data_IF_071782772641
#
_entry.id   IF_071782772641
#
_cell.length_a   1.000
_cell.length_b   1.000
_cell.length_c   1.000
_cell.angle_alpha   90.00
_cell.angle_beta   90.00
_cell.angle_gamma   90.00
#
_symmetry.space_group_name_H-M   'P 1'
#
loop_
_entity.id
_entity.type
_entity.pdbx_description
1 polymer ?
#
# COMPACT_ATOMS: atom_id res chain seq x y z
N UNK A 1 -99.16 -44.99 66.02
CA UNK A 1 -98.32 -46.22 65.74
C UNK A 1 -97.01 -46.17 65.96
N UNK A 2 -95.84 -46.58 66.38
CA UNK A 2 -95.76 -47.16 67.64
C UNK A 2 -94.96 -46.08 69.16
N UNK A 3 -95.27 -46.60 70.43
CA UNK A 3 -94.77 -47.01 71.56
C UNK A 3 -92.87 -47.48 71.21
N UNK A 4 -92.40 -47.05 72.62
CA UNK A 4 -92.19 -47.70 74.15
C UNK A 4 -91.08 -46.59 74.86
N UNK A 5 -91.23 -46.03 75.84
CA UNK A 5 -91.13 -46.80 77.10
C UNK A 5 -88.98 -47.41 77.49
N UNK A 6 -88.85 -47.00 78.10
CA UNK A 6 -88.82 -47.02 80.46
C UNK A 6 -87.49 -46.10 80.68
N UNK A 7 -87.46 -45.12 81.29
CA UNK A 7 -87.18 -44.85 82.93
C UNK A 7 -86.06 -45.77 83.10
N UNK A 8 -85.32 -45.17 84.52
CA UNK A 8 -85.20 -44.70 85.82
C UNK A 8 -83.92 -44.35 86.76
N UNK A 9 -84.19 -43.56 87.98
CA UNK A 9 -82.99 -44.20 88.76
C UNK A 9 -81.59 -43.12 88.92
N UNK A 10 -80.93 -42.09 89.63
CA UNK A 10 -80.58 -41.92 91.23
C UNK A 10 -79.12 -42.43 91.09
N UNK A 11 -78.24 -42.35 92.28
CA UNK A 11 -78.24 -41.14 93.18
C UNK A 11 -76.49 -40.46 93.39
N UNK A 12 -76.25 -39.26 93.59
CA UNK A 12 -75.28 -38.41 94.57
C UNK A 12 -74.09 -38.75 95.31
N UNK A 13 -73.15 -37.91 95.89
CA UNK A 13 -72.17 -37.65 96.94
C UNK A 13 -70.85 -38.24 96.87
N UNK A 14 -69.32 -37.63 97.29
CA UNK A 14 -68.89 -36.37 97.66
C UNK A 14 -67.70 -36.30 98.30
N UNK A 15 -66.90 -35.37 98.07
CA UNK A 15 -65.46 -35.08 98.16
C UNK A 15 -64.23 -35.66 98.91
N UNK A 16 -63.02 -34.74 99.11
CA UNK A 16 -61.68 -34.80 99.75
C UNK A 16 -60.63 -34.50 99.57
N UNK A 17 -59.75 -34.24 100.00
CA UNK A 17 -58.14 -33.12 99.65
C UNK A 17 -56.56 -34.24 100.42
N UNK A 18 -55.99 -33.51 100.07
CA UNK A 18 -54.65 -33.73 100.40
C UNK A 18 -53.11 -33.36 99.65
N UNK A 19 -52.31 -32.15 99.91
CA UNK A 19 -50.80 -31.91 99.28
C UNK A 19 -49.43 -32.33 100.04
N UNK A 20 -48.46 -32.25 99.43
CA UNK A 20 -46.99 -31.94 99.59
C UNK A 20 -45.99 -31.89 98.78
N UNK A 21 -45.12 -30.88 98.54
CA UNK A 21 -43.57 -30.04 98.03
C UNK A 21 -42.92 -30.61 96.69
N UNK A 22 -42.16 -29.42 96.21
CA UNK A 22 -41.03 -29.52 95.11
C UNK A 22 -40.37 -28.26 94.61
N UNK A 23 -40.13 -27.20 95.36
CA UNK A 23 -39.76 -25.95 94.91
C UNK A 23 -38.32 -25.88 94.52
N UNK A 24 -37.02 -26.58 95.17
CA UNK A 24 -35.78 -26.40 95.23
C UNK A 24 -35.13 -26.15 93.46
N UNK A 25 -35.81 -27.25 92.91
CA UNK A 25 -34.53 -27.38 91.71
C UNK A 25 -35.30 -26.66 90.30
N UNK A 26 -36.34 -26.15 90.58
CA UNK A 26 -36.99 -25.24 89.55
C UNK A 26 -36.51 -23.62 89.52
N UNK A 27 -35.85 -23.35 90.23
CA UNK A 27 -35.54 -22.09 90.07
C UNK A 27 -33.63 -21.79 89.70
N UNK A 28 -33.02 -23.04 89.43
CA UNK A 28 -31.77 -22.73 88.96
C UNK A 28 -31.82 -23.16 87.13
N UNK A 29 -32.57 -24.05 86.84
CA UNK A 29 -33.17 -24.06 85.70
C UNK A 29 -33.93 -22.85 84.23
N UNK A 30 -34.46 -22.34 85.27
CA UNK A 30 -35.06 -20.76 85.19
C UNK A 30 -34.58 -19.91 84.22
N UNK A 31 -33.10 -19.18 85.42
CA UNK A 31 -31.95 -18.41 84.93
C UNK A 31 -31.74 -18.80 84.16
N UNK A 32 -30.95 -20.31 83.76
CA UNK A 32 -30.62 -20.60 82.50
C UNK A 32 -31.32 -20.59 81.12
N UNK A 33 -32.09 -21.01 81.34
CA UNK A 33 -32.98 -20.60 79.98
C UNK A 33 -33.59 -19.62 79.72
N UNK A 34 -33.62 -18.52 80.73
CA UNK A 34 -33.97 -16.94 80.10
C UNK A 34 -32.85 -16.06 79.77
N UNK A 35 -31.12 -16.88 80.16
CA UNK A 35 -30.36 -16.09 79.51
C UNK A 35 -30.00 -16.60 77.94
N UNK A 36 -30.26 -18.10 77.94
CA UNK A 36 -30.72 -18.88 76.75
C UNK A 36 -31.33 -18.57 75.58
N UNK A 37 -32.45 -18.00 75.76
CA UNK A 37 -33.54 -17.42 74.85
C UNK A 37 -33.17 -16.07 74.70
N UNK A 38 -32.41 -14.99 75.25
CA UNK A 38 -31.91 -14.10 75.04
C UNK A 38 -30.78 -13.81 73.99
N UNK A 39 -29.83 -15.01 73.96
CA UNK A 39 -29.02 -15.52 73.08
C UNK A 39 -28.74 -15.51 71.93
N UNK A 40 -30.18 -16.47 71.93
CA UNK A 40 -30.95 -17.01 70.52
C UNK A 40 -31.42 -15.99 69.84
N UNK A 41 -32.03 -14.95 70.46
CA UNK A 41 -32.74 -13.64 69.91
C UNK A 41 -31.41 -13.01 69.27
N UNK A 42 -30.67 -12.65 70.27
CA UNK A 42 -29.02 -12.14 69.65
C UNK A 42 -29.01 -12.19 68.56
N UNK A 43 -28.36 -13.31 68.24
CA UNK A 43 -28.12 -14.25 67.06
C UNK A 43 -28.99 -14.36 65.80
N UNK A 44 -29.95 -14.50 66.18
CA UNK A 44 -31.12 -14.17 65.00
C UNK A 44 -31.67 -12.55 65.06
N UNK A 45 -31.06 -11.45 65.55
CA UNK A 45 -30.83 -10.43 65.17
C UNK A 45 -30.14 -10.14 64.61
N UNK A 46 -28.63 -10.32 64.89
CA UNK A 46 -27.34 -10.25 64.01
C UNK A 46 -27.74 -11.07 62.54
N UNK A 47 -27.76 -12.13 62.62
CA UNK A 47 -28.50 -12.95 61.19
C UNK A 47 -28.68 -12.27 60.28
N UNK A 48 -29.95 -11.20 60.66
CA UNK A 48 -31.19 -10.51 59.85
C UNK A 48 -30.33 -9.57 59.48
N UNK A 49 -29.83 -8.89 60.00
CA UNK A 49 -28.43 -7.60 59.95
C UNK A 49 -27.21 -8.34 58.90
N UNK A 50 -26.85 -9.30 59.29
CA UNK A 50 -25.89 -9.93 58.47
C UNK A 50 -26.51 -10.07 56.59
N UNK A 51 -27.42 -10.65 56.78
CA UNK A 51 -28.36 -10.81 55.37
C UNK A 51 -28.32 -9.57 54.98
N UNK A 52 -29.24 -8.86 55.44
CA UNK A 52 -29.37 -7.22 55.06
C UNK A 52 -28.30 -6.72 54.62
N UNK A 53 -27.79 -6.37 54.93
CA UNK A 53 -26.09 -6.14 54.77
C UNK A 53 -25.53 -6.64 53.42
N UNK A 54 -25.34 -8.00 53.40
CA UNK A 54 -25.38 -8.89 52.17
C UNK A 54 -26.21 -8.77 50.89
N UNK A 55 -27.62 -8.46 51.27
CA UNK A 55 -28.58 -8.13 50.34
C UNK A 55 -28.11 -6.72 49.50
N UNK A 56 -27.68 -5.68 49.95
CA UNK A 56 -27.43 -4.13 49.88
C UNK A 56 -26.53 -4.53 48.95
N UNK A 57 -25.13 -4.81 49.53
CA UNK A 57 -23.58 -5.31 48.93
C UNK A 57 -24.15 -5.92 47.69
N UNK A 58 -24.90 -6.95 47.07
CA UNK A 58 -25.24 -7.74 45.70
C UNK A 58 -25.81 -7.04 45.31
N UNK A 59 -26.87 -5.94 45.82
CA UNK A 59 -28.00 -4.45 44.85
C UNK A 59 -26.89 -3.61 44.70
N UNK A 60 -26.14 -2.87 45.30
CA UNK A 60 -25.04 -2.37 44.81
C UNK A 60 -23.56 -2.57 44.06
N UNK A 61 -23.31 -3.65 44.16
CA UNK A 61 -22.18 -4.56 43.22
C UNK A 61 -23.65 -5.01 41.69
N UNK A 62 -24.55 -5.55 41.92
CA UNK A 62 -25.34 -5.35 40.28
C UNK A 62 -25.78 -4.09 39.78
N UNK A 63 -25.98 -2.96 40.49
CA UNK A 63 -25.75 -1.48 40.07
C UNK A 63 -24.43 -0.99 39.41
N UNK A 64 -23.51 -1.21 39.78
CA UNK A 64 -21.94 -0.77 39.22
C UNK A 64 -22.02 -1.85 38.69
N UNK A 65 -21.87 -2.85 37.92
CA UNK A 65 -21.93 -3.55 36.68
C UNK A 65 -22.60 -3.42 35.68
N UNK A 66 -24.13 -3.06 36.20
CA UNK A 66 -24.70 -2.57 34.72
C UNK A 66 -24.58 -1.55 34.65
N UNK A 67 -23.94 -0.36 35.19
CA UNK A 67 -22.97 1.14 34.83
C UNK A 67 -22.18 0.73 33.74
N UNK A 68 -21.48 -0.12 34.33
CA UNK A 68 -20.20 -0.83 33.96
C UNK A 68 -20.15 -0.78 32.37
N UNK A 69 -21.20 -1.71 31.80
CA UNK A 69 -22.06 -2.46 30.90
C UNK A 69 -22.17 -1.01 29.95
N UNK A 70 -23.11 -0.27 30.91
CA UNK A 70 -23.64 0.76 29.95
C UNK A 70 -22.35 2.12 29.42
N UNK A 71 -21.37 1.95 29.93
CA UNK A 71 -20.28 2.81 29.75
C UNK A 71 -19.47 1.99 28.39
N UNK A 72 -19.44 0.60 28.67
CA UNK A 72 -18.27 -0.36 27.88
C UNK A 72 -19.42 0.13 26.67
N UNK A 73 -20.99 -0.31 26.58
CA UNK A 73 -21.11 -0.48 25.09
C UNK A 73 -21.56 1.45 24.59
N UNK A 74 -21.30 2.40 25.52
CA UNK A 74 -21.45 3.70 24.90
C UNK A 74 -19.86 4.70 24.30
N UNK A 75 -18.91 3.54 24.54
CA UNK A 75 -17.87 3.05 23.97
C UNK A 75 -17.22 2.78 22.88
N UNK A 76 -18.16 1.58 22.61
CA UNK A 76 -17.62 0.54 21.79
C UNK A 76 -18.62 1.77 20.44
N UNK A 77 -19.92 2.04 20.37
CA UNK A 77 -20.94 3.04 20.21
C UNK A 77 -19.98 4.12 19.30
N UNK A 78 -19.30 4.56 20.29
CA UNK A 78 -18.32 5.48 20.00
C UNK A 78 -17.26 5.47 18.83
N UNK A 79 -16.79 4.51 18.77
CA UNK A 79 -15.28 3.98 18.75
C UNK A 79 -16.17 3.31 16.93
N UNK A 80 -17.14 2.99 17.06
CA UNK A 80 -17.70 1.97 15.95
C UNK A 80 -18.57 3.18 14.74
N UNK A 81 -18.84 4.43 15.14
CA UNK A 81 -19.40 5.50 15.10
C UNK A 81 -18.19 6.60 13.86
N UNK A 82 -16.80 6.49 15.10
CA UNK A 82 -15.71 7.34 14.13
C UNK A 82 -14.71 6.23 13.34
N UNK A 83 -15.09 4.63 13.11
CA UNK A 83 -14.72 4.10 11.97
C UNK A 83 -15.37 3.99 11.30
N UNK A 84 -16.82 3.91 11.14
CA UNK A 84 -17.63 4.30 9.85
C UNK A 84 -17.31 5.57 9.40
N UNK A 85 -17.23 6.71 10.14
CA UNK A 85 -16.94 8.09 9.64
C UNK A 85 -15.88 8.07 9.24
N UNK A 86 -14.36 7.54 9.51
CA UNK A 86 -13.68 7.60 8.82
C UNK A 86 -13.61 6.27 7.61
N UNK A 87 -14.44 5.40 7.47
CA UNK A 87 -14.15 4.58 6.49
C UNK A 87 -15.13 5.40 5.44
N UNK A 88 -16.49 6.27 5.81
CA UNK A 88 -16.98 7.19 4.33
C UNK A 88 -16.15 8.39 4.51
N UNK A 89 -15.20 8.82 4.64
CA UNK A 89 -14.06 9.74 4.31
C UNK A 89 -13.18 9.10 3.29
N UNK A 90 -12.79 7.86 3.94
CA UNK A 90 -11.97 7.18 2.78
C UNK A 90 -12.33 7.18 1.67
N UNK A 91 -13.36 6.56 1.38
CA UNK A 91 -14.30 6.52 0.34
C UNK A 91 -14.97 7.34 -0.61
N UNK A 92 -15.31 8.38 0.17
CA UNK A 92 -15.25 9.93 -0.36
C UNK A 92 -14.24 10.61 -0.93
N UNK A 93 -12.97 10.14 -0.27
CA UNK A 93 -11.45 10.44 -1.16
C UNK A 93 -11.27 9.73 -2.40
N UNK A 94 -11.75 8.58 -2.72
CA UNK A 94 -11.28 7.74 -3.64
C UNK A 94 -10.95 7.85 -4.73
N UNK A 95 -12.36 8.43 -5.61
CA UNK A 95 -11.93 8.86 -6.69
C UNK A 95 -13.04 10.22 -7.10
N UNK A 96 -12.33 10.83 -7.48
CA UNK A 96 -12.49 12.14 -8.10
C UNK A 96 -11.55 12.68 -9.14
N UNK A 97 -11.01 11.36 -9.95
CA UNK A 97 -10.63 11.60 -11.13
C UNK A 97 -11.61 12.47 -12.72
N UNK A 98 -11.82 13.66 -13.16
CA UNK A 98 -12.61 13.85 -14.16
C UNK A 98 -12.26 13.85 -15.20
N UNK A 99 -12.91 13.07 -16.11
CA UNK A 99 -12.58 12.92 -17.37
C UNK A 99 -13.83 13.75 -18.47
N UNK A 100 -12.97 13.87 -19.70
CA UNK A 100 -14.07 14.75 -20.54
C UNK A 100 -13.61 13.97 -22.08
N UNK A 101 -14.71 13.94 -22.96
CA UNK A 101 -14.39 13.57 -23.98
C UNK A 101 -15.94 13.10 -24.67
N UNK A 102 -15.40 12.66 -26.06
CA UNK A 102 -17.10 12.10 -26.80
C UNK A 102 -17.20 10.73 -27.02
N UNK A 103 -18.01 10.02 -27.20
CA UNK A 103 -18.51 8.48 -27.31
C UNK A 103 -19.04 8.47 -29.25
N UNK A 104 -18.85 7.41 -29.76
CA UNK A 104 -19.33 7.27 -30.76
C UNK A 104 -19.78 5.69 -31.32
N UNK A 105 -21.36 5.75 -31.57
CA UNK A 105 -21.74 4.08 -31.39
C UNK A 105 -21.27 3.79 -29.82
N UNK A 106 -21.32 4.11 -28.76
CA UNK A 106 -21.57 3.59 -27.17
C UNK A 106 -19.41 3.42 -27.05
N UNK A 107 -19.01 3.47 -27.57
CA UNK A 107 -17.28 3.75 -27.36
C UNK A 107 -16.87 4.73 -27.69
N UNK A 108 -15.51 4.87 -26.63
CA UNK A 108 -14.77 6.19 -26.79
C UNK A 108 -14.23 6.28 -28.11
N UNK A 109 -14.40 7.90 -28.46
CA UNK A 109 -13.71 8.36 -29.36
C UNK A 109 -13.31 9.55 -29.78
N UNK A 110 -12.22 9.86 -30.40
CA UNK A 110 -11.70 10.85 -30.01
C UNK A 110 -10.58 11.32 -29.39
N UNK A 111 -10.88 12.88 -28.78
CA UNK A 111 -9.81 13.45 -27.59
C UNK A 111 -10.33 12.79 -26.20
N UNK A 112 -10.17 12.39 -25.44
CA UNK A 112 -10.73 12.31 -23.93
C UNK A 112 -8.94 13.30 -23.27
N UNK A 113 -9.52 14.12 -22.40
CA UNK A 113 -8.80 14.27 -21.01
C UNK A 113 -9.26 13.86 -19.85
N UNK A 114 -7.93 13.47 -18.93
CA UNK A 114 -8.44 13.67 -17.96
C UNK A 114 -7.63 14.49 -16.87
N UNK A 115 -8.48 14.64 -15.89
CA UNK A 115 -8.17 15.81 -14.40
C UNK A 115 -7.77 14.82 -12.96
N UNK A 116 -6.81 15.29 -13.05
CA UNK A 116 -6.42 15.26 -11.29
C UNK A 116 -7.49 15.83 -10.40
N UNK A 117 -7.05 16.06 -9.39
CA UNK A 117 -8.49 16.17 -8.18
C UNK A 117 -8.54 17.78 -8.01
N UNK A 118 -7.07 18.34 -8.59
CA UNK A 118 -7.30 19.43 -8.40
C UNK A 118 -7.27 20.56 -9.66
N UNK A 119 -7.86 19.74 -10.78
CA UNK A 119 -8.64 20.20 -12.21
C UNK A 119 -7.32 20.56 -13.22
N UNK A 120 -6.03 19.80 -12.80
CA UNK A 120 -5.00 19.84 -13.83
C UNK A 120 -4.76 18.58 -14.34
N UNK A 121 -4.78 18.99 -16.09
CA UNK A 121 -4.41 17.83 -17.05
C UNK A 121 -3.65 16.73 -16.64
N UNK A 122 -3.85 15.79 -16.45
CA UNK A 122 -2.92 14.42 -15.92
C UNK A 122 -2.48 13.68 -17.33
N UNK A 123 -3.66 13.53 -17.85
CA UNK A 123 -3.42 12.68 -19.12
C UNK A 123 -4.66 12.91 -20.23
N UNK A 124 -3.94 13.04 -21.29
CA UNK A 124 -4.79 12.97 -22.63
C UNK A 124 -4.89 11.47 -23.13
N UNK A 125 -5.90 11.08 -24.15
CA UNK A 125 -5.98 10.06 -24.06
C UNK A 125 -6.84 10.01 -25.66
N UNK A 126 -6.00 9.62 -27.00
CA UNK A 126 -7.33 9.74 -28.26
C UNK A 126 -7.51 8.20 -28.35
N UNK A 127 -8.58 8.31 -28.82
CA UNK A 127 -9.66 7.09 -29.16
C UNK A 127 -10.23 6.82 -31.22
N UNK A 128 -10.04 5.80 -31.38
CA UNK A 128 -10.78 5.93 -32.62
C UNK A 128 -11.87 4.42 -31.92
N UNK A 129 -13.06 4.93 -32.20
CA UNK A 129 -14.12 3.52 -31.92
C UNK A 129 -13.65 2.74 -30.69
N UNK A 130 -12.97 3.47 -29.88
CA UNK A 130 -12.80 2.67 -28.43
C UNK A 130 -11.28 2.04 -28.61
N UNK A 131 -10.57 2.17 -29.74
CA UNK A 131 -9.00 1.34 -29.50
C UNK A 131 -8.03 2.95 -29.20
N UNK A 132 -7.17 2.57 -28.41
CA UNK A 132 -6.27 3.85 -28.10
C UNK A 132 -5.18 3.83 -29.13
N UNK A 133 -5.25 4.74 -29.51
CA UNK A 133 -4.23 5.35 -30.63
C UNK A 133 -2.95 6.23 -30.14
N UNK A 134 -3.44 7.33 -29.22
CA UNK A 134 -2.11 7.95 -28.16
C UNK A 134 -2.57 8.46 -27.05
N UNK A 135 -1.56 8.47 -26.22
CA UNK A 135 -1.43 9.18 -24.99
C UNK A 135 -0.59 9.97 -24.76
N UNK A 136 -1.12 11.03 -24.05
CA UNK A 136 0.05 12.05 -23.58
C UNK A 136 -0.18 12.22 -22.26
N UNK A 137 1.12 12.09 -21.45
CA UNK A 137 1.20 12.27 -20.05
C UNK A 137 1.77 13.75 -19.71
N UNK A 138 1.23 14.29 -18.52
CA UNK A 138 1.61 15.32 -17.81
C UNK A 138 2.21 15.44 -16.58
N UNK A 139 3.20 16.27 -16.23
CA UNK A 139 3.49 16.59 -15.11
C UNK A 139 3.08 17.86 -14.31
N UNK A 140 3.09 17.83 -12.84
CA UNK A 140 2.30 18.31 -11.89
C UNK A 140 2.38 19.86 -12.39
N UNK A 141 3.64 20.40 -13.18
CA UNK A 141 3.52 21.91 -14.02
C UNK A 141 3.30 21.85 -15.31
N UNK A 142 2.35 20.71 -15.63
CA UNK A 142 1.27 20.86 -16.68
C UNK A 142 2.18 20.56 -18.45
N UNK A 143 3.04 20.65 -18.13
CA UNK A 143 4.05 20.39 -19.05
C UNK A 143 4.25 18.36 -19.41
N UNK A 144 4.39 18.43 -20.28
CA UNK A 144 4.25 16.64 -21.05
C UNK A 144 5.33 16.38 -20.75
N UNK A 145 5.35 14.69 -19.90
CA UNK A 145 6.50 14.63 -18.92
C UNK A 145 6.33 13.36 -20.48
N UNK A 146 5.45 12.71 -21.04
CA UNK A 146 5.60 11.15 -22.09
C UNK A 146 4.59 11.48 -22.82
N UNK A 147 4.98 10.75 -23.81
CA UNK A 147 3.67 10.78 -25.22
C UNK A 147 3.75 9.20 -25.90
N UNK A 148 2.73 8.95 -25.96
CA UNK A 148 2.81 7.00 -26.22
C UNK A 148 2.26 7.38 -27.80
N UNK A 149 2.38 6.81 -28.60
CA UNK A 149 1.46 6.37 -29.96
C UNK A 149 1.31 4.76 -29.99
N UNK A 150 -0.01 3.89 -30.30
CA UNK A 150 -0.01 2.71 -30.42
C UNK A 150 0.07 2.07 -31.54
N UNK A 151 1.06 1.45 -32.30
CA UNK A 151 0.61 1.53 -33.69
C UNK A 151 0.14 0.14 -33.58
N UNK A 152 0.40 -0.33 -34.79
CA UNK A 152 0.01 -2.20 -35.04
C UNK A 152 0.87 -3.03 -34.39
N UNK A 153 0.30 -4.54 -33.65
CA UNK A 153 0.86 -5.39 -32.84
C UNK A 153 1.78 -4.99 -31.54
N UNK A 154 1.25 -4.92 -30.45
CA UNK A 154 2.21 -4.27 -29.34
C UNK A 154 3.19 -3.49 -29.32
N UNK A 155 3.14 -2.49 -30.82
CA UNK A 155 4.02 -1.43 -30.83
C UNK A 155 3.78 -0.57 -30.49
N UNK A 156 4.37 0.37 -29.67
CA UNK A 156 4.57 1.54 -28.61
C UNK A 156 5.96 2.28 -29.26
N UNK A 157 5.12 3.76 -29.97
CA UNK A 157 6.25 4.91 -30.09
C UNK A 157 6.69 5.79 -28.84
N UNK A 158 7.53 5.85 -28.03
CA UNK A 158 7.79 6.87 -26.81
C UNK A 158 8.53 7.85 -27.18
N UNK A 159 8.02 8.86 -26.71
CA UNK A 159 8.79 10.13 -26.70
C UNK A 159 8.42 10.66 -25.39
N UNK A 160 10.01 10.62 -24.48
CA UNK A 160 9.82 11.46 -23.31
C UNK A 160 10.23 12.69 -23.63
N UNK A 161 9.70 13.56 -22.51
CA UNK A 161 10.35 15.17 -22.09
C UNK A 161 10.06 15.76 -20.86
N UNK A 162 11.95 17.10 -21.18
CA UNK A 162 12.43 17.36 -20.16
C UNK A 162 11.39 18.17 -19.49
N UNK A 163 12.03 18.68 -18.55
CA UNK A 163 10.98 19.93 -17.40
C UNK A 163 10.89 20.82 -18.52
N UNK A 164 11.28 21.65 -19.29
CA UNK A 164 11.11 22.67 -19.92
C UNK A 164 9.93 21.97 -21.13
N UNK A 165 9.78 20.97 -21.46
CA UNK A 165 8.83 20.81 -22.64
C UNK A 165 9.64 20.16 -24.18
N UNK A 166 11.29 20.29 -24.31
CA UNK A 166 11.90 20.09 -24.82
C UNK A 166 11.90 18.47 -24.75
N UNK A 167 12.21 17.59 -25.97
CA UNK A 167 12.04 16.21 -26.19
C UNK A 167 13.39 15.72 -25.40
N UNK A 168 13.32 14.85 -24.79
CA UNK A 168 14.73 14.31 -23.89
C UNK A 168 15.01 12.75 -24.55
N UNK A 169 14.11 11.89 -24.93
CA UNK A 169 14.84 10.89 -25.58
C UNK A 169 12.99 10.28 -26.42
N UNK A 170 13.83 9.66 -27.57
CA UNK A 170 12.14 9.00 -28.06
C UNK A 170 13.06 7.44 -28.70
N UNK A 171 12.10 6.61 -29.04
CA UNK A 171 12.32 4.95 -29.22
C UNK A 171 10.99 4.56 -29.58
N UNK A 172 11.11 3.22 -29.88
CA UNK A 172 10.23 2.32 -30.09
C UNK A 172 10.69 0.84 -28.70
N UNK A 173 8.83 0.53 -28.44
CA UNK A 173 8.84 -0.44 -26.98
C UNK A 173 8.05 -1.44 -27.99
N UNK A 174 8.36 -2.71 -28.04
CA UNK A 174 8.01 -3.64 -28.34
C UNK A 174 7.58 -4.73 -27.42
N UNK A 175 6.57 -5.71 -26.81
CA UNK A 175 6.83 -6.83 -25.77
C UNK A 175 6.92 -5.85 -24.64
N UNK A 176 6.68 -4.90 -24.16
CA UNK A 176 7.20 -4.05 -23.28
C UNK A 176 8.88 -3.66 -22.88
N UNK A 177 9.72 -4.20 -24.20
CA UNK A 177 11.34 -3.75 -23.84
C UNK A 177 11.53 -2.93 -25.02
N UNK A 178 12.68 -1.87 -25.13
CA UNK A 178 12.99 -1.54 -26.14
C UNK A 178 13.81 -2.06 -27.11
N UNK A 179 13.43 -1.48 -28.45
CA UNK A 179 13.68 -1.91 -29.52
C UNK A 179 13.93 -1.04 -30.66
N UNK A 180 15.13 -0.88 -31.92
CA UNK A 180 15.76 -0.90 -32.82
C UNK A 180 16.22 0.59 -32.10
N UNK A 181 15.98 1.66 -32.62
CA UNK A 181 17.27 2.84 -32.71
C UNK A 181 16.23 4.07 -31.50
N UNK A 182 17.18 4.53 -30.44
CA UNK A 182 16.51 5.42 -29.39
C UNK A 182 17.11 6.49 -29.61
N UNK A 183 17.11 7.74 -29.73
CA UNK A 183 17.44 8.79 -29.91
C UNK A 183 17.31 9.78 -28.33
N UNK A 184 18.54 10.35 -28.03
CA UNK A 184 18.14 11.14 -26.85
C UNK A 184 18.81 12.73 -27.52
N UNK A 185 18.36 13.87 -26.38
CA UNK A 185 17.88 14.66 -26.89
C UNK A 185 18.29 15.97 -25.93
N UNK A 186 18.99 16.94 -26.12
CA UNK A 186 19.75 17.81 -25.05
C UNK A 186 18.62 18.81 -25.17
N UNK A 187 18.79 19.97 -23.47
CA UNK A 187 17.76 20.62 -23.46
C UNK A 187 17.39 21.98 -24.48
N UNK A 188 18.10 22.06 -25.58
CA UNK A 188 17.20 22.91 -26.47
C UNK A 188 16.93 21.77 -27.60
N UNK A 189 17.03 20.35 -27.42
CA UNK A 189 15.99 19.71 -28.94
C UNK A 189 17.13 18.93 -30.02
N UNK A 190 18.63 19.42 -29.75
CA UNK A 190 19.62 18.90 -30.33
C UNK A 190 20.12 17.38 -30.24
N UNK A 191 20.02 16.41 -31.34
CA UNK A 191 20.26 15.01 -30.60
C UNK A 191 21.94 14.81 -30.50
N UNK A 192 21.95 14.53 -29.32
CA UNK A 192 22.90 13.95 -28.53
C UNK A 192 23.92 12.60 -28.11
N UNK A 193 22.61 11.35 -28.85
CA UNK A 193 23.15 10.03 -28.48
C UNK A 193 21.93 9.35 -29.42
N UNK A 194 22.61 8.76 -30.34
CA UNK A 194 21.71 7.29 -30.94
C UNK A 194 22.08 5.83 -30.13
N UNK A 195 21.24 4.97 -29.89
CA UNK A 195 21.74 3.84 -29.12
C UNK A 195 20.42 2.58 -29.85
N UNK A 196 21.00 1.66 -30.69
CA UNK A 196 20.54 0.61 -30.87
C UNK A 196 20.22 -0.35 -30.03
N UNK A 197 18.36 -1.14 -29.72
CA UNK A 197 18.61 -1.75 -28.97
C UNK A 197 17.79 -2.85 -29.37
N UNK A 198 18.14 -4.18 -28.72
CA UNK A 198 17.32 -4.83 -28.96
C UNK A 198 16.74 -5.96 -27.76
N UNK A 199 15.58 -6.58 -27.38
CA UNK A 199 14.54 -6.84 -26.72
C UNK A 199 15.24 -6.37 -25.16
N UNK A 200 15.53 -4.90 -25.00
CA UNK A 200 15.89 -4.49 -23.94
C UNK A 200 17.06 -3.97 -23.27
N UNK A 201 17.77 -4.80 -24.64
CA UNK A 201 19.08 -4.36 -24.34
C UNK A 201 20.32 -3.51 -25.88
N UNK A 202 21.23 -3.09 -25.29
CA UNK A 202 21.73 -2.11 -26.25
C UNK A 202 22.44 -3.62 -27.13
N UNK A 203 21.97 -3.21 -28.70
CA UNK A 203 23.18 -4.41 -29.25
C UNK A 203 22.72 -3.88 -30.84
N UNK A 204 23.97 -3.40 -31.09
CA UNK A 204 23.97 -2.85 -32.56
C UNK A 204 24.74 -1.38 -32.22
N UNK A 205 24.52 -0.73 -33.30
CA UNK A 205 24.97 1.03 -33.92
C UNK A 205 24.69 1.34 -32.20
N UNK A 206 25.71 2.28 -31.72
CA UNK A 206 25.59 3.57 -30.64
C UNK A 206 26.67 4.62 -31.26
N UNK A 207 25.96 5.54 -31.71
CA UNK A 207 26.46 6.87 -32.03
C UNK A 207 26.52 8.16 -31.16
N UNK A 208 27.44 9.14 -31.21
CA UNK A 208 27.47 10.31 -30.70
C UNK A 208 27.54 11.31 -31.48
N UNK A 209 26.63 12.90 -30.94
CA UNK A 209 27.40 13.83 -31.66
C UNK A 209 27.70 15.06 -30.58
N UNK A 210 28.28 16.19 -31.36
CA UNK A 210 28.79 17.28 -30.76
C UNK A 210 27.48 18.47 -31.06
N UNK A 211 27.35 19.49 -30.10
CA UNK A 211 26.68 20.37 -30.24
C UNK A 211 26.50 21.10 -31.63
N UNK A 212 27.27 20.99 -32.38
CA UNK A 212 26.94 21.72 -33.62
C UNK A 212 26.58 20.51 -35.10
N UNK A 213 25.89 19.43 -34.18
CA UNK A 213 25.38 18.26 -34.58
C UNK A 213 26.11 17.07 -35.48
N UNK A 214 27.67 17.39 -35.85
CA UNK A 214 28.57 16.43 -36.86
C UNK A 214 28.57 15.50 -35.80
N UNK A 215 29.28 13.82 -35.52
CA UNK A 215 29.49 12.64 -35.33
C UNK A 215 30.77 13.43 -34.54
N UNK A 216 30.90 12.65 -33.25
CA UNK A 216 31.73 12.66 -31.92
C UNK A 216 32.23 10.91 -31.97
N UNK A 217 31.47 10.05 -31.87
CA UNK A 217 31.76 8.98 -31.94
C UNK A 217 30.72 7.91 -32.66
N UNK A 218 31.05 6.95 -33.21
CA UNK A 218 30.39 5.33 -33.46
C UNK A 218 31.00 4.19 -33.40
N UNK A 219 30.03 3.18 -33.20
CA UNK A 219 30.76 1.96 -33.61
C UNK A 219 29.44 0.84 -32.68
N UNK A 220 29.86 -0.18 -33.32
CA UNK A 220 29.00 -1.34 -32.57
C UNK A 220 28.93 -1.55 -30.59
N UNK A 221 27.94 -1.62 -30.04
CA UNK A 221 27.49 -2.17 -28.74
C UNK A 221 27.39 -2.93 -29.03
N UNK A 222 27.65 -4.29 -27.68
CA UNK A 222 26.56 -5.47 -27.24
C UNK A 222 26.95 -5.62 -25.72
N UNK A 223 25.42 -4.83 -24.87
CA UNK A 223 25.24 -4.37 -24.00
C UNK A 223 26.35 -2.96 -23.54
N UNK A 224 27.00 -2.94 -22.20
CA UNK A 224 27.67 -1.83 -22.54
C UNK A 224 28.62 -1.84 -22.76
N UNK A 225 29.26 -2.99 -23.54
CA UNK A 225 30.34 -2.75 -23.78
C UNK A 225 30.66 -2.77 -25.57
N UNK A 226 31.92 -1.84 -25.92
CA UNK A 226 32.13 -1.59 -27.05
C UNK A 226 32.73 -2.56 -27.73
N UNK A 227 32.32 -3.11 -28.73
CA UNK A 227 32.86 -4.59 -30.21
C UNK A 227 32.96 -3.89 -31.63
N UNK A 228 33.90 -4.47 -32.41
CA UNK A 228 33.83 -3.96 -33.55
C UNK A 228 34.59 -2.98 -33.96
N UNK A 229 34.88 -2.36 -34.53
CA UNK A 229 35.26 -1.15 -35.60
C UNK A 229 34.74 -0.12 -34.93
N UNK A 230 35.53 0.92 -34.07
CA UNK A 230 34.99 2.25 -33.63
C UNK A 230 35.50 3.70 -33.91
N UNK A 231 34.70 4.64 -34.38
CA UNK A 231 35.48 5.67 -35.10
C UNK A 231 35.58 7.17 -33.95
N UNK A 232 36.17 7.78 -33.83
CA UNK A 232 36.22 9.60 -33.61
C UNK A 232 36.44 10.53 -34.41
N UNK A 233 35.72 11.34 -34.28
CA UNK A 233 36.20 12.39 -35.37
C UNK A 233 36.50 13.73 -34.49
N UNK A 234 36.91 14.48 -35.53
CA UNK A 234 36.90 16.34 -34.85
C UNK A 234 35.90 16.73 -34.79
N UNK A 235 35.25 17.82 -33.91
CA UNK A 235 34.06 18.62 -34.17
C UNK A 235 34.28 19.12 -35.18
N UNK A 236 35.18 19.56 -36.43
CA UNK A 236 35.46 19.91 -37.52
C UNK A 236 34.81 19.07 -39.02
N UNK A 237 34.43 17.50 -38.23
CA UNK A 237 34.01 16.24 -39.52
C UNK A 237 34.90 15.66 -39.05
N UNK A 238 36.05 15.98 -39.79
CA UNK A 238 37.53 14.96 -40.02
C UNK A 238 37.87 14.00 -38.97
N UNK A 239 37.63 12.79 -39.33
CA UNK A 239 38.04 11.54 -38.86
C UNK A 239 39.74 11.88 -37.73
N UNK A 240 39.45 11.76 -36.39
CA UNK A 240 40.36 11.73 -35.36
C UNK A 240 40.75 10.97 -34.94
N UNK A 241 40.71 9.43 -35.11
CA UNK A 241 40.62 7.79 -34.31
C UNK A 241 40.13 6.86 -34.86
N UNK A 242 40.16 5.10 -34.93
CA UNK A 242 39.43 4.24 -35.07
C UNK A 242 40.62 3.49 -34.30
N UNK A 243 39.87 2.41 -34.09
CA UNK A 243 40.48 1.08 -33.87
C UNK A 243 39.31 -0.27 -33.38
N UNK A 244 39.37 -1.57 -33.23
CA UNK A 244 38.85 -2.40 -33.10
C UNK A 244 39.00 -2.81 -31.63
N UNK A 245 37.77 -3.30 -31.18
CA UNK A 245 37.94 -3.68 -29.95
C UNK A 245 36.96 -4.74 -29.95
N UNK A 246 37.63 -6.07 -29.08
CA UNK A 246 37.30 -7.50 -28.88
C UNK A 246 36.09 -7.47 -28.65
N UNK A 247 35.55 -8.73 -29.30
CA UNK A 247 34.04 -9.22 -29.38
C UNK A 247 34.37 -10.29 -28.10
N UNK A 248 35.55 -10.39 -27.91
CA UNK A 248 35.12 -11.95 -26.72
C UNK A 248 35.44 -11.35 -25.34
N UNK A 249 36.18 -9.88 -25.38
CA UNK A 249 36.44 -9.09 -24.42
C UNK A 249 36.05 -7.73 -24.29
N UNK A 250 34.66 -7.75 -23.22
CA UNK A 250 34.48 -6.44 -23.12
C UNK A 250 35.32 -5.57 -23.30
N UNK A 251 35.13 -4.33 -24.62
CA UNK A 251 35.86 -2.93 -24.28
C UNK A 251 37.20 -3.26 -24.70
N UNK A 252 37.63 -4.45 -24.23
CA UNK A 252 39.38 -4.70 -25.10
C UNK A 252 39.65 -4.33 -26.30
N UNK A 253 40.58 -3.27 -26.37
CA UNK A 253 41.34 -2.75 -27.87
C UNK A 253 42.10 -3.69 -28.14
N UNK A 254 41.56 -4.50 -29.92
CA UNK A 254 42.25 -5.10 -30.49
C UNK A 254 42.85 -4.77 -31.56
N UNK A 255 43.48 -5.59 -32.81
CA UNK A 255 44.37 -5.02 -33.76
C UNK A 255 44.99 -3.18 -33.78
N UNK A 256 44.50 -2.68 -34.87
CA UNK A 256 45.73 -1.93 -35.28
C UNK A 256 44.38 -0.41 -35.25
N UNK A 257 45.09 0.61 -33.77
CA UNK A 257 44.74 1.33 -33.34
C UNK A 257 45.32 2.89 -34.13
N UNK A 258 44.42 3.64 -35.19
CA UNK A 258 45.33 4.86 -35.80
C UNK A 258 44.54 5.96 -35.17
N UNK A 259 45.26 6.90 -35.45
CA UNK A 259 45.50 8.18 -34.97
C UNK A 259 45.57 9.44 -35.99
N UNK A 260 44.59 10.33 -36.58
CA UNK A 260 44.76 11.41 -37.55
C UNK A 260 45.12 12.13 -36.53
N UNK A 261 46.07 13.76 -37.45
CA UNK A 261 45.66 15.21 -37.00
C UNK A 261 44.70 15.33 -37.84
N UNK A 262 43.79 16.52 -37.44
CA UNK A 262 42.88 17.59 -38.47
C UNK A 262 43.28 17.19 -40.08
N UNK A 263 44.39 17.75 -40.64
CA UNK A 263 44.61 17.32 -41.77
C UNK A 263 44.77 16.54 -42.24
N UNK A 264 44.52 14.81 -41.74
CA UNK A 264 44.18 13.83 -42.71
C UNK A 264 45.28 13.07 -42.15
N UNK A 265 46.41 13.97 -42.07
CA UNK A 265 47.85 12.76 -41.91
C UNK A 265 47.77 11.99 -41.06
N UNK A 266 47.63 10.54 -41.17
CA UNK A 266 48.24 9.81 -39.63
C UNK A 266 49.10 10.61 -38.89
N UNK A 267 49.23 10.34 -37.62
CA UNK A 267 49.77 10.43 -36.44
C UNK A 267 50.65 9.96 -35.78
N UNK A 268 50.01 8.46 -35.02
CA UNK A 268 50.05 7.57 -34.61
C UNK A 268 49.28 6.14 -34.94
N UNK A 269 50.09 4.81 -34.94
CA UNK A 269 49.35 3.97 -35.09
C UNK A 269 49.71 2.99 -34.27
N UNK A 270 48.80 2.36 -33.64
CA UNK A 270 49.16 1.45 -31.75
C UNK A 270 48.79 0.37 -32.02
N UNK A 271 49.34 -0.98 -32.09
CA UNK A 271 48.81 -2.25 -32.36
C UNK A 271 48.62 -3.11 -30.64
N UNK A 272 47.66 -3.26 -31.31
CA UNK A 272 47.01 -3.90 -29.52
C UNK A 272 46.41 -5.99 -29.98
N UNK A 273 46.34 -6.20 -29.16
CA UNK A 273 45.99 -7.90 -29.19
C UNK A 273 45.40 -8.29 -27.61
N UNK A 274 44.27 -8.27 -27.79
CA UNK A 274 43.27 -8.29 -26.51
C UNK A 274 43.67 -7.27 -25.49
N UNK A 275 43.85 -6.34 -25.39
CA UNK A 275 44.20 -5.30 -24.74
C UNK A 275 45.69 -4.85 -24.07
N UNK A 276 46.18 -5.96 -24.84
CA UNK A 276 48.11 -6.01 -24.54
C UNK A 276 48.19 -4.87 -25.68
N UNK A 277 49.29 -4.31 -25.17
CA UNK A 277 49.81 -3.58 -26.06
C UNK A 277 51.53 -4.02 -27.07
N UNK A 278 51.49 -3.93 -28.26
CA UNK A 278 52.20 -4.92 -28.90
C UNK A 278 53.40 -3.75 -29.75
N UNK A 279 52.58 -2.26 -30.26
CA UNK A 279 54.10 -1.98 -30.99
C UNK A 279 53.09 -0.12 -31.26
N UNK A 280 53.68 0.49 -31.41
CA UNK A 280 53.63 1.71 -32.03
C UNK A 280 54.71 2.48 -33.00
N UNK A 281 53.93 3.19 -33.87
CA UNK A 281 54.32 3.81 -34.91
C UNK A 281 54.27 5.36 -34.96
N UNK A 282 55.12 6.29 -35.11
CA UNK A 282 54.80 7.86 -35.30
C UNK A 282 54.62 8.03 -37.02
N UNK A 283 54.05 8.97 -36.91
CA UNK A 283 54.47 9.69 -38.37
C UNK A 283 54.46 11.25 -38.28
#
# INVERSE_FOLDING_TARGET
MKKRFIIFTTLALFVGCAKNNKDSDIKNNNVKNENLAKEEVFEAKRLAEEKAAEAKRLAEEKAAEAKRLAEEKAAEAKRLAKEKAAEEERLANQDQSREEGEFKDGEKDGLWTIYNKEGRKEKEITYDLGKELKQVIYNDAGVKEKEIIFEEGENELHTLFNKNGTKAKEGKIVDGKEEGVWTTFDNQGQKTEETTFKEGKEDGLYSLWYENGLKKAEGPNKGKCRVGIWTWWYESGEKWKEGNYSEENCSSRDGTWTVWRKNGKKLEETVYTDGSFESRKKY
#
